data_IF_157657454532
#
_entry.id   IF_157657454532
#
_cell.length_a   1.000
_cell.length_b   1.000
_cell.length_c   1.000
_cell.angle_alpha   90.00
_cell.angle_beta   90.00
_cell.angle_gamma   90.00
#
_symmetry.space_group_name_H-M   'P 1'
#
loop_
_entity.id
_entity.type
_entity.pdbx_description
1 polymer ?
#
# COMPACT_ATOMS: atom_id res chain seq x y z
N UNK A 1 14.21 13.36 -30.73
CA UNK A 1 12.58 13.32 -30.39
C UNK A 1 11.82 12.86 -29.86
N UNK A 2 11.47 13.92 -28.49
CA UNK A 2 10.87 13.88 -27.54
C UNK A 2 10.66 12.77 -26.50
N UNK A 3 11.16 12.78 -25.60
CA UNK A 3 11.01 12.02 -24.37
C UNK A 3 9.27 12.82 -23.41
N UNK A 4 8.87 11.66 -22.99
CA UNK A 4 7.76 11.96 -22.69
C UNK A 4 8.08 11.49 -21.22
N UNK A 5 8.11 12.96 -20.41
CA UNK A 5 8.13 12.52 -18.62
C UNK A 5 6.49 12.22 -18.22
N UNK A 6 6.38 11.17 -18.16
CA UNK A 6 4.77 10.72 -17.20
C UNK A 6 5.07 11.33 -16.05
N UNK A 7 3.97 12.27 -15.89
CA UNK A 7 3.28 13.28 -14.57
C UNK A 7 2.11 12.36 -14.16
N UNK A 8 2.30 11.52 -13.35
CA UNK A 8 1.15 11.34 -12.13
C UNK A 8 0.32 12.56 -12.28
N UNK A 9 -0.82 12.36 -12.70
CA UNK A 9 -1.38 13.53 -12.11
C UNK A 9 -2.27 13.03 -11.41
N UNK A 10 -2.22 13.50 -9.78
CA UNK A 10 -3.37 13.75 -8.78
C UNK A 10 -4.63 13.76 -9.43
N UNK A 11 -5.78 13.24 -9.19
CA UNK A 11 -7.00 13.76 -10.04
C UNK A 11 -7.66 14.20 -8.32
N UNK A 12 -7.14 15.47 -8.56
CA UNK A 12 -8.25 16.31 -7.16
C UNK A 12 -10.05 16.42 -7.77
N UNK A 13 -10.33 15.25 -7.22
CA UNK A 13 -12.13 15.21 -7.59
C UNK A 13 -12.56 16.24 -6.74
N UNK A 14 -12.35 17.52 -6.92
CA UNK A 14 -13.47 19.01 -6.41
C UNK A 14 -14.99 18.90 -6.81
N UNK A 15 -15.47 18.02 -5.51
CA UNK A 15 -17.11 18.07 -5.62
C UNK A 15 -17.09 19.31 -4.75
N UNK A 16 -17.50 20.08 -5.67
CA UNK A 16 -18.22 21.62 -5.49
C UNK A 16 -19.45 21.32 -4.99
N UNK A 17 -19.72 21.29 -3.51
CA UNK A 17 -21.13 21.73 -3.41
C UNK A 17 -21.31 23.09 -3.44
N UNK A 18 -22.15 23.47 -4.15
CA UNK A 18 -22.57 25.03 -4.40
C UNK A 18 -23.59 24.99 -2.67
N UNK A 19 -23.32 26.50 -1.66
CA UNK A 19 -24.22 26.33 -0.81
C UNK A 19 -23.86 27.93 -0.37
N UNK A 20 -25.00 28.52 0.05
CA UNK A 20 -25.77 29.71 -0.17
C UNK A 20 -24.50 30.96 0.84
N UNK A 21 -24.33 32.05 0.39
CA UNK A 21 -23.54 32.71 0.83
C UNK A 21 -24.58 34.02 1.92
N UNK A 22 -24.27 33.92 3.39
CA UNK A 22 -24.79 34.28 4.45
C UNK A 22 -24.09 34.02 5.49
N UNK A 23 -22.59 34.80 5.43
CA UNK A 23 -21.77 36.07 6.13
C UNK A 23 -20.18 35.74 6.26
N UNK A 24 -19.84 37.13 5.61
CA UNK A 24 -18.46 37.45 6.14
C UNK A 24 -17.73 36.47 5.71
N UNK A 25 -16.31 37.02 5.09
CA UNK A 25 -15.46 36.50 3.99
C UNK A 25 -15.59 34.85 3.25
N UNK A 26 -15.54 34.63 2.49
CA UNK A 26 -15.51 33.54 1.53
C UNK A 26 -14.04 32.96 1.72
N UNK A 27 -13.52 31.88 3.29
CA UNK A 27 -12.21 31.76 2.75
C UNK A 27 -12.42 30.21 2.37
N UNK A 28 -13.53 29.63 1.51
CA UNK A 28 -13.49 28.82 0.15
C UNK A 28 -12.47 29.44 -0.81
N UNK A 29 -12.02 30.75 -0.86
CA UNK A 29 -11.65 31.71 -1.99
C UNK A 29 -10.48 31.28 -1.48
N UNK A 30 -9.88 31.12 -0.45
CA UNK A 30 -8.52 31.23 0.65
C UNK A 30 -8.09 29.93 -0.14
N UNK A 31 -9.27 28.97 0.61
CA UNK A 31 -8.51 27.37 -0.26
C UNK A 31 -8.20 27.26 -1.38
N UNK A 32 -8.89 27.65 -2.38
CA UNK A 32 -8.55 27.19 -3.48
C UNK A 32 -7.54 28.12 -3.89
N UNK A 33 -7.30 29.27 -3.35
CA UNK A 33 -5.43 29.62 -3.20
C UNK A 33 -4.70 29.49 -3.06
N UNK A 34 -4.59 27.49 -1.90
CA UNK A 34 -4.02 27.43 -1.05
C UNK A 34 -3.41 28.30 -0.14
N UNK A 35 -3.92 29.19 0.35
CA UNK A 35 -4.15 30.63 1.51
C UNK A 35 -4.94 29.78 3.12
N UNK A 36 -4.16 28.27 3.46
CA UNK A 36 -4.88 27.68 4.20
C UNK A 36 -4.89 28.54 5.71
N UNK A 37 -3.49 29.18 5.83
CA UNK A 37 -3.95 29.85 7.29
C UNK A 37 -4.72 30.94 7.61
N UNK A 38 -4.67 31.55 6.45
CA UNK A 38 -5.62 32.69 6.06
C UNK A 38 -7.27 32.05 6.43
N UNK A 39 -7.22 30.90 5.30
CA UNK A 39 -8.98 30.37 5.36
C UNK A 39 -8.99 30.00 6.45
N UNK A 40 -8.06 29.24 7.45
CA UNK A 40 -8.30 28.88 9.08
C UNK A 40 -8.75 30.00 9.70
N UNK A 41 -8.33 31.18 9.73
CA UNK A 41 -8.28 32.41 10.59
C UNK A 41 -10.47 32.57 10.70
N UNK A 42 -10.65 32.55 9.53
CA UNK A 42 -11.61 33.12 9.24
C UNK A 42 -12.68 31.81 9.67
N UNK A 43 -12.39 30.52 9.25
CA UNK A 43 -12.91 29.53 9.91
C UNK A 43 -13.29 29.32 11.76
N UNK A 44 -12.38 29.35 11.75
CA UNK A 44 -12.12 29.99 13.57
C UNK A 44 -13.14 30.85 14.03
N UNK A 45 -12.92 31.81 13.68
CA UNK A 45 -13.63 32.99 13.95
C UNK A 45 -15.19 32.38 13.90
N UNK A 46 -15.54 31.87 12.87
CA UNK A 46 -17.21 31.55 12.25
C UNK A 46 -17.18 30.40 13.86
N UNK A 47 -16.78 29.38 13.96
CA UNK A 47 -16.61 28.65 14.94
C UNK A 47 -17.09 28.98 16.13
N UNK A 48 -16.31 29.91 16.51
CA UNK A 48 -15.97 30.67 18.03
C UNK A 48 -17.62 31.21 17.78
N UNK A 49 -18.06 32.25 16.95
CA UNK A 49 -19.31 32.98 17.18
C UNK A 49 -20.65 32.00 17.24
N UNK A 50 -19.81 29.96 16.61
CA UNK A 50 -21.55 29.32 16.85
C UNK A 50 -20.93 28.70 18.21
N UNK A 51 -20.13 28.51 18.14
CA UNK A 51 -20.19 28.06 19.49
C UNK A 51 -20.23 29.29 21.25
N UNK A 52 -20.06 29.99 21.04
CA UNK A 52 -20.27 31.33 22.24
C UNK A 52 -21.85 31.15 22.42
N UNK A 53 -22.64 30.71 21.26
CA UNK A 53 -24.51 31.14 21.44
C UNK A 53 -24.92 29.89 21.77
N UNK A 54 -24.21 28.47 21.53
CA UNK A 54 -24.66 27.64 22.17
C UNK A 54 -24.55 27.10 23.43
N UNK A 55 -25.80 26.99 24.03
CA UNK A 55 -25.84 26.13 25.76
C UNK A 55 -25.30 24.80 25.79
N UNK A 56 -24.31 25.02 26.86
CA UNK A 56 -23.12 23.94 26.57
C UNK A 56 -23.71 22.50 27.30
N UNK A 57 -25.08 22.14 27.60
CA UNK A 57 -25.73 21.17 28.05
C UNK A 57 -25.65 19.58 26.93
N UNK A 58 -25.26 19.81 25.75
CA UNK A 58 -24.73 18.40 24.91
C UNK A 58 -22.89 18.20 25.56
N UNK A 59 -22.84 18.02 26.66
CA UNK A 59 -21.78 17.83 27.42
C UNK A 59 -20.52 16.64 26.09
N UNK A 60 -19.72 17.02 25.80
CA UNK A 60 -18.72 16.01 24.96
C UNK A 60 -18.36 14.93 25.95
N UNK A 61 -18.54 13.73 26.03
CA UNK A 61 -18.14 12.81 26.92
C UNK A 61 -16.31 13.19 26.98
N UNK A 62 -15.79 12.67 28.15
CA UNK A 62 -14.52 13.34 28.59
C UNK A 62 -13.41 12.76 27.91
N UNK A 63 -14.18 11.15 27.50
CA UNK A 63 -13.73 10.18 26.54
C UNK A 63 -13.11 10.64 25.42
N UNK A 64 -13.59 11.51 24.73
CA UNK A 64 -13.18 12.29 23.16
C UNK A 64 -12.67 13.60 23.34
N UNK A 65 -12.39 14.73 24.64
CA UNK A 65 -11.81 15.50 24.75
C UNK A 65 -10.53 15.48 24.62
N UNK A 66 -9.23 14.30 25.08
CA UNK A 66 -7.85 14.11 25.57
C UNK A 66 -7.21 13.34 24.29
N UNK A 67 -6.96 14.00 23.23
CA UNK A 67 -5.88 14.02 22.32
C UNK A 67 -4.72 14.53 23.55
N UNK A 68 -4.86 15.13 24.20
CA UNK A 68 -3.66 15.43 25.37
C UNK A 68 -3.45 14.43 26.44
N UNK A 69 -3.96 13.95 27.03
CA UNK A 69 -4.11 12.60 28.34
C UNK A 69 -4.16 11.43 27.69
N UNK A 70 -3.56 11.03 26.39
CA UNK A 70 -3.54 9.65 25.62
C UNK A 70 -1.94 8.70 25.78
N UNK A 71 -0.92 10.45 26.57
CA UNK A 71 0.01 9.87 26.80
C UNK A 71 0.61 9.34 28.13
N UNK A 72 -0.36 9.07 29.12
CA UNK A 72 0.09 8.25 30.45
C UNK A 72 -1.11 7.18 30.32
N UNK A 73 -0.87 6.35 30.14
CA UNK A 73 -1.15 4.42 30.95
C UNK A 73 -2.35 3.96 29.92
N UNK A 74 -2.57 4.67 28.86
CA UNK A 74 -3.52 3.59 28.26
C UNK A 74 -2.88 2.87 26.71
N UNK A 75 -3.06 1.79 27.21
CA UNK A 75 -2.75 1.01 25.86
C UNK A 75 -3.03 0.88 24.77
N UNK A 76 -2.87 2.12 23.90
CA UNK A 76 -3.09 2.18 22.63
C UNK A 76 -3.65 1.24 21.79
N UNK A 77 -2.71 0.64 21.45
CA UNK A 77 -2.61 -1.07 21.28
C UNK A 77 -3.89 -1.79 21.00
N UNK A 78 -4.26 -1.81 22.44
CA UNK A 78 -5.60 -2.41 22.70
C UNK A 78 -6.86 -1.70 22.43
N UNK A 79 -6.87 0.02 22.66
CA UNK A 79 -7.53 0.79 22.20
C UNK A 79 -7.91 0.68 20.79
N UNK A 80 -6.85 0.42 19.96
CA UNK A 80 -6.89 0.68 18.32
C UNK A 80 -7.29 -0.96 18.00
N UNK A 81 -6.44 -1.76 18.25
CA UNK A 81 -7.19 -3.11 17.82
C UNK A 81 -8.69 -3.68 17.62
N UNK A 82 -9.52 -3.22 18.95
CA UNK A 82 -10.86 -3.38 19.47
C UNK A 82 -12.07 -2.19 19.43
N UNK A 83 -11.42 -1.33 18.60
CA UNK A 83 -12.73 -0.30 18.42
C UNK A 83 -13.00 -0.46 17.05
N UNK A 84 -14.29 -0.70 17.06
CA UNK A 84 -15.18 -0.21 15.62
C UNK A 84 -15.34 1.06 16.17
N UNK A 85 -14.88 2.33 16.13
CA UNK A 85 -15.27 3.50 16.09
C UNK A 85 -16.71 3.94 15.20
N UNK A 86 -17.67 3.74 16.59
CA UNK A 86 -19.02 4.33 16.29
C UNK A 86 -18.90 5.68 16.71
N UNK A 87 -19.01 6.73 15.27
CA UNK A 87 -19.02 7.96 15.21
C UNK A 87 -20.16 8.72 16.32
N UNK A 88 -19.53 9.08 17.42
CA UNK A 88 -20.86 9.86 18.26
C UNK A 88 -21.78 11.02 17.55
N UNK A 89 -22.59 10.58 16.94
CA UNK A 89 -23.66 11.76 16.56
C UNK A 89 -24.04 12.04 17.80
N UNK A 90 -24.31 13.74 17.63
CA UNK A 90 -25.25 14.58 18.36
C UNK A 90 -26.08 15.49 17.59
N UNK A 91 -26.17 16.01 16.76
CA UNK A 91 -27.07 16.48 15.70
C UNK A 91 -26.97 16.55 14.38
N UNK A 92 -27.48 16.61 13.87
CA UNK A 92 -27.61 17.34 12.06
C UNK A 92 -27.42 18.22 12.32
N UNK A 93 -25.56 18.86 11.75
CA UNK A 93 -25.75 20.36 11.69
C UNK A 93 -24.30 20.71 10.21
N UNK A 94 -25.04 20.47 9.17
CA UNK A 94 -24.44 21.07 8.08
C UNK A 94 -23.19 21.91 8.06
N UNK A 95 -23.45 23.23 8.74
CA UNK A 95 -22.44 23.96 9.11
C UNK A 95 -21.59 23.71 9.77
N UNK A 96 -21.72 23.56 10.83
CA UNK A 96 -20.48 23.15 11.72
C UNK A 96 -19.97 21.54 11.14
N UNK A 97 -20.51 20.87 11.30
CA UNK A 97 -20.00 19.48 10.13
C UNK A 97 -18.77 20.26 8.77
N UNK A 98 -19.03 21.39 7.87
CA UNK A 98 -18.64 21.84 6.90
C UNK A 98 -17.45 22.71 7.44
N UNK A 99 -17.67 23.14 8.61
CA UNK A 99 -16.60 23.74 9.11
C UNK A 99 -15.73 23.33 9.35
N UNK A 100 -15.95 21.98 10.28
CA UNK A 100 -14.44 21.53 11.19
C UNK A 100 -13.90 20.15 9.99
N UNK A 101 -14.64 20.23 8.59
CA UNK A 101 -13.78 19.23 7.48
C UNK A 101 -12.77 20.05 6.82
N UNK A 102 -13.05 21.95 6.68
CA UNK A 102 -12.56 22.64 5.88
C UNK A 102 -11.50 23.32 7.10
N UNK A 103 -11.62 23.37 8.40
CA UNK A 103 -10.56 23.49 9.13
C UNK A 103 -9.49 22.11 9.28
N UNK A 104 -10.14 20.91 9.01
CA UNK A 104 -9.06 19.58 9.37
C UNK A 104 -8.35 19.55 7.91
N UNK A 105 -8.76 20.33 6.68
CA UNK A 105 -8.14 20.26 5.55
C UNK A 105 -7.41 21.24 5.59
N UNK A 106 -7.41 22.74 6.50
CA UNK A 106 -6.34 23.35 6.18
C UNK A 106 -5.06 22.99 7.07
N UNK A 107 -5.94 22.64 8.35
CA UNK A 107 -4.51 22.03 9.30
C UNK A 107 -3.67 20.78 8.77
N UNK A 108 -4.21 20.20 8.23
CA UNK A 108 -3.63 19.13 7.32
C UNK A 108 -2.34 19.81 5.89
N UNK A 109 -3.12 20.91 5.78
CA UNK A 109 -2.21 21.92 4.75
C UNK A 109 -0.37 22.23 4.96
N UNK A 110 -0.99 22.78 6.67
CA UNK A 110 -0.22 23.47 7.42
C UNK A 110 0.60 22.41 8.02
N UNK A 111 0.46 21.47 7.98
CA UNK A 111 1.51 20.04 8.79
C UNK A 111 1.05 19.91 9.87
N UNK A 112 -0.39 20.47 10.40
CA UNK A 112 -0.50 20.62 11.89
C UNK A 112 -1.51 19.30 12.29
N UNK A 113 -1.11 18.31 12.12
CA UNK A 113 -2.01 16.54 11.81
C UNK A 113 -2.70 16.51 12.87
N UNK A 114 -2.59 16.75 14.27
CA UNK A 114 -2.74 16.22 15.04
C UNK A 114 -4.71 16.95 15.66
N UNK A 115 -3.94 18.30 15.29
CA UNK A 115 -5.42 19.30 14.93
C UNK A 115 -6.47 19.14 14.30
N UNK A 116 -6.00 18.44 12.84
CA UNK A 116 -6.60 18.21 11.55
C UNK A 116 -7.60 17.10 11.96
N UNK A 117 -6.67 15.81 12.66
CA UNK A 117 -7.18 14.67 12.80
C UNK A 117 -9.28 15.36 14.73
N UNK A 118 -8.40 15.74 15.06
CA UNK A 118 -9.23 16.48 15.93
C UNK A 118 -10.84 17.05 14.74
N UNK A 119 -10.51 17.54 14.43
CA UNK A 119 -10.87 18.56 13.23
C UNK A 119 -12.11 17.29 12.89
N UNK A 120 -11.58 16.51 11.59
CA UNK A 120 -12.07 15.28 11.39
C UNK A 120 -13.39 14.70 12.06
N UNK A 121 -13.14 14.36 13.27
CA UNK A 121 -13.73 14.07 14.22
C UNK A 121 -14.73 14.96 14.86
N UNK A 122 -14.52 16.36 14.77
CA UNK A 122 -15.47 16.91 15.34
C UNK A 122 -16.52 17.11 13.94
N UNK A 123 -16.63 17.12 12.54
CA UNK A 123 -17.26 16.97 11.80
C UNK A 123 -18.26 15.56 11.87
N UNK A 124 -17.38 14.67 12.39
CA UNK A 124 -18.22 13.56 12.16
C UNK A 124 -20.05 13.33 13.38
N UNK A 125 -19.70 14.56 14.05
CA UNK A 125 -20.17 14.66 15.14
C UNK A 125 -21.61 15.06 14.86
N UNK A 126 -21.62 16.15 13.62
CA UNK A 126 -22.35 16.80 13.22
C UNK A 126 -23.37 16.19 12.10
N UNK A 127 -22.90 15.04 11.63
CA UNK A 127 -23.06 14.05 10.25
C UNK A 127 -23.96 12.96 10.92
N UNK A 128 -24.79 12.07 10.54
CA UNK A 128 -25.15 10.70 10.02
C UNK A 128 -24.39 10.44 8.79
N UNK A 129 -23.29 9.37 9.36
CA UNK A 129 -22.66 8.38 8.17
C UNK A 129 -23.58 8.59 6.88
N UNK A 130 -23.01 9.16 5.72
CA UNK A 130 -23.30 8.73 4.42
C UNK A 130 -22.17 8.16 3.11
N UNK A 131 -22.96 8.02 2.33
CA UNK A 131 -21.80 7.58 1.36
C UNK A 131 -20.64 8.56 0.93
N UNK A 132 -20.91 10.09 0.74
CA UNK A 132 -19.88 10.51 0.95
C UNK A 132 -18.80 11.32 1.90
N UNK A 133 -19.21 10.47 3.47
CA UNK A 133 -18.54 10.30 3.89
C UNK A 133 -17.39 9.82 4.09
N UNK A 134 -16.98 8.70 3.16
CA UNK A 134 -15.85 7.80 2.90
C UNK A 134 -14.24 8.52 2.65
N UNK A 135 -14.54 9.81 2.03
CA UNK A 135 -13.23 11.19 2.21
C UNK A 135 -12.79 11.14 3.34
N UNK A 136 -13.61 11.19 4.14
CA UNK A 136 -13.07 11.91 5.84
C UNK A 136 -12.49 10.69 6.66
N UNK A 137 -12.82 9.19 6.10
CA UNK A 137 -12.21 7.97 6.55
C UNK A 137 -10.62 8.27 5.70
N UNK A 138 -11.33 8.04 4.63
CA UNK A 138 -9.68 7.72 3.71
C UNK A 138 -8.55 9.15 4.25
N UNK A 139 -8.89 10.53 4.57
CA UNK A 139 -8.07 11.25 4.94
C UNK A 139 -7.71 11.17 6.16
N UNK A 140 -8.29 10.84 7.44
CA UNK A 140 -8.30 10.21 8.43
C UNK A 140 -6.61 9.23 8.18
N UNK A 141 -7.14 7.88 7.39
CA UNK A 141 -6.41 7.24 7.37
C UNK A 141 -5.03 7.97 6.71
N UNK A 142 -4.72 8.77 5.82
CA UNK A 142 -3.55 9.40 5.63
C UNK A 142 -2.92 10.18 6.74
N UNK A 143 -3.77 11.09 7.09
CA UNK A 143 -3.23 11.15 8.50
C UNK A 143 -2.10 10.17 9.61
N UNK A 144 -2.86 9.25 9.81
CA UNK A 144 -2.63 8.86 10.83
C UNK A 144 -1.24 7.59 10.10
N UNK A 145 -1.58 7.23 8.47
CA UNK A 145 -0.31 7.04 7.50
C UNK A 145 1.23 8.23 8.07
N UNK A 146 0.80 9.52 7.81
CA UNK A 146 1.92 10.44 8.17
C UNK A 146 2.44 10.26 9.47
N UNK A 147 1.68 10.07 10.57
CA UNK A 147 2.19 10.01 12.02
C UNK A 147 2.51 8.09 12.48
N UNK A 148 3.31 7.65 10.94
CA UNK A 148 3.21 6.34 11.25
C UNK A 148 2.48 5.15 12.41
N UNK A 149 1.41 5.50 12.21
CA UNK A 149 0.29 4.55 13.38
C UNK A 149 -0.16 3.66 12.29
N UNK A 150 0.54 2.78 12.18
CA UNK A 150 0.12 1.66 10.98
C UNK A 150 -1.51 1.32 11.36
N UNK A 151 -1.92 0.58 12.50
CA UNK A 151 -2.75 -0.25 12.53
C UNK A 151 -4.01 0.86 12.36
N UNK A 152 -3.98 2.48 12.95
CA UNK A 152 -5.63 2.84 12.95
C UNK A 152 -5.19 3.19 11.14
N UNK A 153 -4.34 3.84 10.32
CA UNK A 153 -4.13 3.87 8.97
C UNK A 153 -4.58 2.77 8.45
N UNK A 154 -4.63 1.15 8.61
CA UNK A 154 -5.08 0.47 8.46
C UNK A 154 -6.86 0.29 8.85
N UNK A 155 -7.19 0.93 9.90
CA UNK A 155 -8.14 0.76 10.12
C UNK A 155 -9.05 1.40 9.37
N UNK A 156 -8.58 2.98 9.37
CA UNK A 156 -9.50 4.38 8.98
C UNK A 156 -9.63 3.71 7.53
N UNK A 157 -8.85 3.03 7.02
CA UNK A 157 -8.71 3.17 5.43
C UNK A 157 -9.92 2.13 5.07
N UNK A 158 -10.00 0.90 6.32
CA UNK A 158 -10.88 0.04 5.94
C UNK A 158 -12.57 0.54 5.85
N UNK A 159 -12.40 1.27 7.21
CA UNK A 159 -14.21 2.45 7.17
C UNK A 159 -14.09 2.71 5.99
N UNK A 160 -13.32 3.58 5.08
CA UNK A 160 -13.62 4.39 4.04
C UNK A 160 -13.89 2.82 2.91
N UNK A 161 -13.10 1.83 2.65
CA UNK A 161 -13.46 0.91 1.81
C UNK A 161 -14.91 0.43 2.38
N UNK A 162 -15.47 0.26 3.48
CA UNK A 162 -16.57 -0.12 3.63
C UNK A 162 -17.75 0.90 3.16
N UNK A 163 -17.71 1.89 3.39
CA UNK A 163 -18.42 3.60 2.88
C UNK A 163 -18.59 3.11 1.47
N UNK A 164 -17.11 2.55 1.02
CA UNK A 164 -17.30 3.13 -0.78
C UNK A 164 -16.79 1.86 -1.01
N UNK A 165 -16.64 0.57 -1.59
CA UNK A 165 -16.69 -0.86 -1.56
C UNK A 165 -16.52 -0.54 -3.27
N UNK A 166 -16.80 0.15 -4.11
CA UNK A 166 -16.26 0.52 -5.49
C UNK A 166 -15.03 1.26 -5.53
N UNK A 167 -15.04 1.83 -4.72
CA UNK A 167 -13.73 2.84 -4.95
C UNK A 167 -12.20 1.56 -4.87
N UNK A 168 -11.57 1.20 -5.80
CA UNK A 168 -10.77 0.47 -5.91
C UNK A 168 -8.91 0.46 -5.68
N UNK A 169 -9.28 2.08 -5.58
CA UNK A 169 -7.68 2.60 -4.96
C UNK A 169 -7.87 2.24 -3.44
N UNK A 170 -9.03 2.15 -2.64
CA UNK A 170 -9.07 2.02 -1.38
C UNK A 170 -8.71 0.17 -1.27
N UNK A 171 -8.69 -0.24 -1.89
CA UNK A 171 -9.20 -1.78 -2.33
C UNK A 171 -7.06 -1.84 -2.55
N UNK A 172 -6.50 -1.50 -3.88
CA UNK A 172 -5.29 -0.88 -3.59
C UNK A 172 -4.18 -0.70 -2.68
N UNK A 173 -4.76 0.37 -1.90
CA UNK A 173 -3.86 0.62 -0.44
C UNK A 173 -3.72 0.13 0.24
N UNK A 174 -5.12 -0.73 0.95
CA UNK A 174 -5.30 -2.11 1.83
C UNK A 174 -4.14 -3.11 1.42
N UNK A 175 -4.32 -3.84 0.07
CA UNK A 175 -3.34 -4.43 -0.23
C UNK A 175 -1.82 -4.27 0.15
N UNK A 176 -1.57 -2.89 -1.21
CA UNK A 176 -0.25 -2.50 -0.26
C UNK A 176 0.45 -2.20 0.92
N UNK A 177 -0.70 -1.88 1.87
CA UNK A 177 0.20 -1.82 3.14
C UNK A 177 0.13 -2.88 4.09
N UNK A 178 -0.85 -4.07 3.92
CA UNK A 178 -0.90 -5.42 4.32
C UNK A 178 -0.23 -6.49 3.49
N UNK A 179 0.64 -6.39 2.06
CA UNK A 179 1.20 -7.08 1.81
C UNK A 179 2.47 -7.68 2.68
N UNK A 180 3.44 -6.46 3.12
CA UNK A 180 4.61 -6.41 4.09
C UNK A 180 4.69 -7.45 4.99
N UNK A 181 3.72 -7.82 5.63
CA UNK A 181 2.80 -8.06 6.78
C UNK A 181 2.47 -9.61 6.90
N UNK A 182 2.23 -9.98 7.62
CA UNK A 182 1.34 -11.10 8.10
C UNK A 182 -0.02 -11.82 7.59
N UNK A 183 -0.57 -10.66 6.77
CA UNK A 183 -1.45 -10.53 6.48
C UNK A 183 -2.29 -10.85 5.48
N UNK A 184 -1.39 -11.60 4.53
CA UNK A 184 -1.13 -11.92 2.90
C UNK A 184 -1.97 -12.39 2.39
N UNK A 185 -3.03 -13.08 3.06
CA UNK A 185 -4.46 -13.34 2.12
C UNK A 185 -5.56 -12.10 2.30
N UNK A 186 -5.48 -11.39 3.50
CA UNK A 186 -6.50 -10.04 3.44
C UNK A 186 -6.23 -9.20 2.08
N UNK A 187 -4.27 -9.30 1.88
CA UNK A 187 -3.68 -8.46 0.89
C UNK A 187 -4.05 -8.86 -0.37
N UNK A 188 -4.16 -9.99 -0.29
CA UNK A 188 -4.56 -10.73 -1.80
C UNK A 188 -5.79 -10.47 -2.12
N UNK A 189 -6.64 -10.91 -1.22
CA UNK A 189 -8.38 -10.00 -1.46
C UNK A 189 -8.52 -8.82 -2.01
N UNK A 190 -7.80 -7.63 -1.57
CA UNK A 190 -7.66 -6.33 -1.76
C UNK A 190 -7.11 -6.41 -2.91
N UNK A 191 -5.80 -7.12 -3.44
CA UNK A 191 -5.30 -6.68 -4.97
C UNK A 191 -5.73 -7.21 -5.68
N UNK A 192 -6.34 -8.59 -5.69
CA UNK A 192 -7.26 -9.07 -6.31
C UNK A 192 -8.64 -8.65 -7.13
N UNK A 193 -9.39 -7.61 -6.44
CA UNK A 193 -10.23 -6.47 -6.06
C UNK A 193 -9.88 -5.61 -7.34
N UNK A 194 -8.80 -5.24 -7.48
CA UNK A 194 -8.11 -3.89 -7.73
C UNK A 194 -7.26 -4.72 -9.17
N UNK A 195 -6.96 -5.58 -9.41
CA UNK A 195 -6.81 -6.14 -10.62
C UNK A 195 -7.97 -6.28 -11.62
N UNK A 196 -8.44 -7.00 -11.01
CA UNK A 196 -9.79 -7.33 -11.87
C UNK A 196 -10.38 -6.22 -12.18
N UNK A 197 -10.90 -4.97 -11.29
CA UNK A 197 -11.53 -3.66 -11.71
C UNK A 197 -10.70 -3.45 -13.09
N UNK A 198 -9.18 -3.24 -12.95
CA UNK A 198 -8.09 -2.56 -13.66
C UNK A 198 -8.06 -3.53 -15.28
N UNK A 199 -8.24 -5.07 -15.16
CA UNK A 199 -8.50 -5.52 -16.17
C UNK A 199 -6.58 -5.31 -16.88
N UNK A 200 -6.44 -5.34 -18.01
CA UNK A 200 -5.37 -4.97 -19.11
C UNK A 200 -4.50 -3.62 -18.24
N UNK A 201 -5.12 -2.63 -17.45
CA UNK A 201 -4.91 -1.55 -17.28
C UNK A 201 -4.04 -1.42 -15.79
N UNK A 202 -3.62 -2.91 -15.53
CA UNK A 202 -3.43 -3.04 -13.75
C UNK A 202 -1.85 -3.22 -14.19
N UNK A 203 -0.77 -2.14 -13.79
CA UNK A 203 0.31 -2.15 -13.33
C UNK A 203 1.05 -3.51 -13.07
N UNK A 204 1.84 -4.11 -14.19
CA UNK A 204 2.58 -5.07 -14.20
C UNK A 204 3.40 -5.66 -12.72
N UNK A 205 3.72 -4.85 -11.93
CA UNK A 205 4.36 -4.30 -10.19
C UNK A 205 3.56 -5.16 -9.32
N UNK A 206 1.63 -4.95 -10.01
CA UNK A 206 0.90 -5.72 -8.72
C UNK A 206 0.97 -6.86 -9.16
N UNK A 207 1.33 -7.53 -10.40
CA UNK A 207 1.18 -9.07 -10.08
C UNK A 207 2.45 -9.51 -9.64
N UNK A 208 3.70 -9.00 -9.64
CA UNK A 208 4.89 -9.15 -8.89
C UNK A 208 4.56 -9.38 -7.28
N UNK A 209 3.93 -8.36 -6.36
CA UNK A 209 3.26 -8.05 -5.66
C UNK A 209 2.18 -9.19 -5.00
N UNK A 210 1.32 -10.15 -5.79
CA UNK A 210 0.52 -10.89 -5.61
C UNK A 210 1.48 -12.02 -5.72
N UNK A 211 2.20 -12.42 -6.79
CA UNK A 211 3.03 -13.41 -6.85
C UNK A 211 3.59 -13.75 -5.80
N UNK A 212 4.63 -12.86 -4.91
CA UNK A 212 5.36 -12.64 -3.50
C UNK A 212 4.10 -12.88 -2.29
N UNK A 213 3.16 -12.83 -2.78
CA UNK A 213 1.74 -12.89 -1.41
C UNK A 213 1.64 -14.08 -1.41
N UNK A 214 1.36 -14.78 -2.71
CA UNK A 214 0.71 -16.26 -2.58
C UNK A 214 1.17 -17.21 -2.72
N UNK A 215 2.89 -16.84 -3.06
CA UNK A 215 4.21 -18.27 -2.31
C UNK A 215 4.23 -17.72 -1.12
N UNK A 216 4.21 -16.54 -0.13
CA UNK A 216 4.38 -16.81 0.91
C UNK A 216 3.11 -17.23 1.64
N UNK A 217 2.04 -17.42 1.02
CA UNK A 217 0.99 -18.50 1.55
C UNK A 217 0.49 -20.01 1.53
N UNK A 218 2.26 -20.31 -0.02
CA UNK A 218 1.84 -21.58 0.01
C UNK A 218 1.64 -21.81 -1.36
N UNK A 219 0.93 -21.19 -1.97
CA UNK A 219 -0.16 -21.37 -3.13
C UNK A 219 0.99 -20.89 -4.40
N UNK A 220 1.77 -22.23 -4.10
CA UNK A 220 2.42 -22.01 -5.70
C UNK A 220 2.05 -21.95 -7.18
N UNK A 221 0.58 -22.71 -6.90
CA UNK A 221 -0.01 -22.43 -8.53
C UNK A 221 -0.06 -21.17 -8.64
N UNK A 222 -0.58 -20.12 -8.02
CA UNK A 222 -1.43 -18.90 -8.37
C UNK A 222 -0.17 -18.30 -8.09
N UNK A 223 1.37 -18.26 -6.89
CA UNK A 223 2.20 -17.94 -7.73
C UNK A 223 3.41 -17.35 -8.97
N UNK A 224 2.98 -18.88 -9.29
CA UNK A 224 4.21 -19.03 -10.63
C UNK A 224 3.18 -18.20 -11.91
N UNK A 225 1.70 -18.45 -11.84
CA UNK A 225 1.05 -17.80 -12.77
C UNK A 225 1.18 -16.55 -12.72
N UNK A 226 0.81 -15.41 -11.68
CA UNK A 226 1.30 -14.04 -11.24
C UNK A 226 2.85 -13.45 -11.43
N UNK A 227 3.69 -14.57 -11.33
CA UNK A 227 4.97 -14.26 -11.82
C UNK A 227 5.21 -14.11 -13.66
N UNK A 228 4.50 -15.10 -14.43
CA UNK A 228 4.11 -14.97 -15.59
C UNK A 228 3.44 -13.85 -15.77
N UNK A 229 2.80 -12.98 -15.25
CA UNK A 229 1.80 -11.86 -15.28
C UNK A 229 2.72 -10.89 -15.91
N UNK A 230 3.51 -10.81 -14.59
CA UNK A 230 4.50 -9.97 -14.11
C UNK A 230 5.96 -9.54 -15.87
N UNK A 231 6.36 -11.33 -16.00
CA UNK A 231 7.28 -11.52 -16.75
C UNK A 231 6.89 -11.08 -18.22
N UNK A 232 5.26 -11.04 -18.66
CA UNK A 232 5.01 -10.34 -19.77
C UNK A 232 5.13 -9.88 -20.29
N UNK A 233 5.37 -8.55 -19.13
CA UNK A 233 5.82 -6.84 -19.24
C UNK A 233 7.13 -6.83 -19.19
N UNK A 234 7.73 -7.51 -18.34
CA UNK A 234 9.12 -7.63 -18.25
C UNK A 234 9.83 -9.13 -18.31
N UNK A 235 10.40 -9.41 -19.35
CA UNK A 235 10.89 -10.57 -20.05
C UNK A 235 12.20 -10.68 -19.36
N UNK A 236 12.69 -9.92 -19.58
CA UNK A 236 14.37 -9.59 -19.21
C UNK A 236 14.75 -9.78 -17.56
N UNK A 237 13.32 -9.75 -16.47
CA UNK A 237 14.04 -10.10 -15.40
C UNK A 237 14.31 -10.90 -14.84
N UNK A 238 15.99 -10.92 -15.00
CA UNK A 238 16.57 -11.99 -14.58
C UNK A 238 16.16 -13.13 -13.19
N UNK A 239 16.10 -11.98 -12.07
CA UNK A 239 15.63 -12.40 -10.83
C UNK A 239 14.40 -13.23 -10.29
N UNK A 240 13.42 -12.65 -11.61
CA UNK A 240 12.05 -13.40 -11.83
C UNK A 240 11.90 -14.29 -12.22
N UNK A 241 12.51 -14.67 -13.83
CA UNK A 241 13.11 -15.57 -14.22
C UNK A 241 13.33 -16.70 -13.66
N UNK A 242 14.85 -16.28 -12.53
CA UNK A 242 15.49 -17.74 -11.52
C UNK A 242 13.64 -17.82 -10.46
N UNK A 243 13.54 -17.31 -10.43
CA UNK A 243 12.56 -17.44 -9.03
C UNK A 243 11.24 -18.37 -9.61
N UNK A 244 10.46 -17.81 -10.48
CA UNK A 244 9.55 -19.00 -11.45
C UNK A 244 10.22 -20.11 -11.96
N UNK A 245 11.28 -19.84 -12.66
CA UNK A 245 12.14 -21.36 -12.49
C UNK A 245 12.08 -22.07 -11.76
N UNK A 246 12.88 -21.62 -10.93
CA UNK A 246 13.58 -22.56 -9.69
C UNK A 246 11.95 -22.74 -8.77
N UNK A 247 10.99 -22.36 -8.42
CA UNK A 247 9.36 -22.65 -8.02
C UNK A 247 8.82 -23.55 -9.04
N UNK A 248 8.73 -23.30 -10.55
CA UNK A 248 8.58 -24.47 -11.10
C UNK A 248 9.09 -26.26 -10.80
N UNK A 249 9.95 -25.96 -10.74
CA UNK A 249 10.97 -27.15 -10.38
C UNK A 249 10.54 -27.63 -9.14
N UNK A 250 10.59 -27.01 -7.53
CA UNK A 250 10.58 -27.45 -6.83
C UNK A 250 8.87 -27.49 -6.07
N UNK A 251 8.24 -26.67 -6.28
CA UNK A 251 6.18 -26.81 -6.04
C UNK A 251 5.95 -27.24 -6.78
N UNK A 252 5.99 -26.69 -7.65
CA UNK A 252 4.77 -26.89 -8.78
C UNK A 252 4.94 -27.79 -9.68
N UNK A 253 6.16 -28.58 -10.03
CA UNK A 253 6.61 -29.49 -10.46
C UNK A 253 5.97 -29.36 -12.31
N UNK A 254 6.08 -28.55 -12.77
CA UNK A 254 5.92 -27.76 -14.09
C UNK A 254 7.84 -27.68 -14.47
N UNK A 255 7.97 -29.10 -15.26
CA UNK A 255 9.51 -29.33 -15.69
C UNK A 255 9.14 -28.37 -17.05
N UNK A 256 8.39 -28.21 -17.66
CA UNK A 256 8.67 -27.27 -19.35
C UNK A 256 8.33 -25.76 -18.55
N UNK A 257 8.39 -25.36 -17.65
CA UNK A 257 8.05 -23.91 -17.07
C UNK A 257 9.59 -23.98 -17.05
N UNK A 258 9.98 -24.64 -15.77
CA UNK A 258 11.01 -24.43 -15.12
C UNK A 258 12.13 -24.67 -15.77
N UNK A 259 12.43 -25.58 -17.22
CA UNK A 259 13.71 -25.28 -17.98
C UNK A 259 13.56 -24.13 -18.91
N UNK A 260 12.28 -23.47 -19.50
CA UNK A 260 12.30 -22.28 -20.01
C UNK A 260 12.53 -20.75 -18.98
N UNK A 261 11.86 -21.14 -18.37
CA UNK A 261 12.29 -19.69 -17.49
C UNK A 261 14.53 -19.96 -16.45
N UNK A 262 14.42 -20.96 -16.81
CA UNK A 262 15.69 -21.10 -16.05
C UNK A 262 16.52 -20.57 -17.37
N UNK A 263 16.40 -21.15 -18.43
CA UNK A 263 16.91 -21.38 -19.71
C UNK A 263 16.97 -19.94 -20.32
N UNK A 264 15.93 -19.17 -20.16
CA UNK A 264 16.05 -17.78 -20.29
C UNK A 264 16.87 -16.74 -19.46
N UNK A 265 16.66 -17.00 -18.29
CA UNK A 265 17.34 -16.40 -16.89
C UNK A 265 18.45 -16.72 -16.87
N UNK A 266 19.23 -18.44 -17.66
CA UNK A 266 21.07 -17.96 -18.08
C UNK A 266 21.28 -17.04 -18.82
N UNK A 267 20.64 -16.64 -19.88
CA UNK A 267 20.67 -15.53 -20.85
C UNK A 267 20.84 -14.12 -20.74
N UNK A 268 20.48 -14.23 -19.23
CA UNK A 268 20.39 -12.74 -18.95
C UNK A 268 21.11 -12.47 -17.23
N UNK A 269 21.52 -13.98 -17.19
CA UNK A 269 22.59 -13.35 -15.78
C UNK A 269 24.02 -12.83 -16.27
N UNK A 270 24.34 -11.74 -14.80
CA UNK A 270 25.68 -11.11 -15.09
C UNK A 270 26.66 -12.21 -14.62
N UNK A 271 27.97 -12.03 -15.20
CA UNK A 271 29.20 -12.31 -15.08
C UNK A 271 29.79 -12.62 -13.45
N UNK A 272 28.93 -12.29 -12.57
CA UNK A 272 28.98 -12.18 -10.84
C UNK A 272 27.54 -12.94 -10.30
N UNK A 273 26.57 -13.14 -11.13
CA UNK A 273 25.97 -14.17 -10.78
C UNK A 273 25.73 -15.41 -10.77
N UNK A 274 26.81 -15.92 -9.76
CA UNK A 274 27.58 -17.43 -10.19
C UNK A 274 26.43 -18.71 -9.35
N UNK A 275 25.74 -17.57 -8.44
CA UNK A 275 24.91 -18.79 -7.43
C UNK A 275 23.64 -19.20 -8.19
N UNK A 276 22.88 -18.34 -9.01
CA UNK A 276 21.96 -18.53 -10.04
C UNK A 276 22.25 -18.97 -11.10
N UNK A 277 23.19 -18.71 -11.64
CA UNK A 277 24.32 -19.96 -13.27
C UNK A 277 23.74 -21.47 -12.47
N UNK A 278 24.48 -21.52 -11.53
CA UNK A 278 25.39 -22.79 -10.82
C UNK A 278 24.09 -23.84 -10.44
N UNK A 279 22.58 -22.95 -9.47
CA UNK A 279 21.43 -23.81 -9.30
C UNK A 279 20.79 -23.92 -10.77
N UNK A 280 20.82 -23.47 -11.93
CA UNK A 280 19.76 -22.67 -12.90
C UNK A 280 20.50 -24.09 -13.68
N UNK A 281 21.72 -24.40 -13.99
CA UNK A 281 22.55 -25.77 -14.80
C UNK A 281 22.31 -26.78 -14.01
N UNK A 282 22.20 -26.60 -12.39
CA UNK A 282 22.11 -27.81 -11.86
C UNK A 282 20.81 -28.09 -12.25
N UNK A 283 19.60 -27.51 -11.99
CA UNK A 283 18.41 -27.80 -12.25
C UNK A 283 17.79 -28.28 -13.91
N UNK A 284 18.12 -27.78 -15.03
CA UNK A 284 18.34 -27.59 -15.99
C UNK A 284 19.05 -29.21 -16.51
N UNK A 285 20.31 -29.70 -15.66
CA UNK A 285 20.82 -30.92 -15.93
C UNK A 285 20.02 -32.21 -15.66
N UNK A 286 19.37 -31.74 -14.30
CA UNK A 286 18.43 -32.98 -13.61
C UNK A 286 16.81 -32.48 -14.42
N UNK A 287 16.30 -31.90 -15.33
CA UNK A 287 15.14 -31.85 -16.17
C UNK A 287 15.55 -32.60 -17.08
N UNK A 288 16.84 -32.33 -17.41
CA UNK A 288 16.89 -33.18 -18.76
C UNK A 288 17.78 -34.53 -18.72
N UNK A 289 17.84 -34.82 -17.89
CA UNK A 289 18.73 -35.90 -17.40
C UNK A 289 16.91 -36.88 -17.32
N UNK A 290 16.36 -36.40 -16.61
CA UNK A 290 14.97 -37.05 -16.81
C UNK A 290 14.37 -37.58 -17.99
N UNK A 291 14.57 -36.55 -18.76
CA UNK A 291 13.99 -36.08 -20.57
C UNK A 291 14.45 -37.25 -21.60
N UNK A 292 15.44 -37.76 -20.55
CA UNK A 292 16.53 -39.10 -21.38
C UNK A 292 17.45 -37.79 -22.32
N UNK A 293 18.08 -36.89 -22.57
CA UNK A 293 18.96 -36.01 -23.14
C UNK A 293 20.17 -35.81 -22.28
N UNK A 294 20.52 -37.23 -21.95
CA UNK A 294 21.77 -37.24 -21.27
C UNK A 294 23.11 -36.10 -21.76
N UNK A 295 23.12 -36.08 -23.11
CA UNK A 295 24.34 -35.07 -23.43
C UNK A 295 24.13 -33.59 -22.81
N UNK A 296 23.12 -33.12 -23.35
CA UNK A 296 22.81 -31.84 -22.79
C UNK A 296 22.52 -31.79 -21.12
N UNK A 297 22.73 -32.54 -20.51
CA UNK A 297 22.29 -33.08 -19.08
C UNK A 297 23.56 -33.17 -18.53
N UNK A 298 24.95 -33.45 -19.18
CA UNK A 298 26.23 -33.86 -18.98
C UNK A 298 27.07 -32.18 -19.02
N UNK A 299 26.69 -31.95 -19.81
CA UNK A 299 27.23 -30.00 -20.19
C UNK A 299 26.73 -29.08 -19.05
N UNK A 300 25.61 -29.16 -18.75
CA UNK A 300 24.67 -28.65 -17.91
C UNK A 300 25.54 -28.90 -16.25
N UNK A 301 25.49 -30.37 -15.77
CA UNK A 301 26.46 -30.70 -14.60
C UNK A 301 27.75 -30.11 -15.09
N UNK A 302 28.44 -29.91 -15.68
CA UNK A 302 29.97 -29.72 -15.62
C UNK A 302 29.90 -28.44 -15.60
N UNK A 303 28.92 -27.24 -16.31
CA UNK A 303 28.98 -26.61 -15.86
C UNK A 303 28.48 -25.22 -14.71
N UNK A 304 27.72 -26.40 -13.71
CA UNK A 304 27.15 -26.22 -12.28
C UNK A 304 28.54 -26.49 -11.60
N UNK A 305 29.49 -27.81 -11.55
CA UNK A 305 30.55 -27.72 -11.54
C UNK A 305 31.45 -26.54 -11.25
N UNK A 306 31.98 -26.31 -12.80
CA UNK A 306 32.60 -25.35 -13.02
C UNK A 306 32.68 -24.15 -11.82
N UNK A 307 31.41 -23.74 -12.07
CA UNK A 307 30.89 -22.74 -11.38
C UNK A 307 30.70 -22.62 -9.50
N UNK A 308 30.36 -23.96 -9.08
CA UNK A 308 30.73 -24.15 -7.53
C UNK A 308 32.49 -23.86 -7.17
N UNK A 309 33.46 -24.61 -8.27
CA UNK A 309 34.45 -24.17 -8.32
C UNK A 309 35.33 -22.85 -7.96
N UNK A 310 34.45 -21.99 -8.92
CA UNK A 310 35.09 -20.54 -8.78
C UNK A 310 34.40 -20.23 -8.18
N UNK A 311 33.37 -20.29 -7.10
CA UNK A 311 32.61 -19.58 -5.64
C UNK A 311 33.64 -20.20 -4.66
N UNK A 312 33.68 -21.55 -4.53
CA UNK A 312 34.63 -22.04 -3.52
C UNK A 312 36.03 -21.37 -3.27
N UNK A 313 36.38 -21.20 -4.45
CA UNK A 313 37.93 -20.01 -4.88
C UNK A 313 38.19 -18.83 -4.18
N UNK A 314 36.65 -18.42 -4.52
CA UNK A 314 36.84 -16.83 -3.77
C UNK A 314 36.21 -16.75 -2.85
N UNK A 315 35.79 -17.89 -1.85
CA UNK A 315 35.34 -17.88 -0.67
C UNK A 315 36.92 -17.59 0.23
N UNK A 316 37.54 -18.55 -0.62
CA UNK A 316 39.04 -19.10 0.26
C UNK A 316 40.24 -17.53 0.03
N UNK A 317 40.19 -17.29 -1.31
CA UNK A 317 40.47 -15.80 -1.56
C UNK A 317 40.13 -14.90 -0.32
N UNK A 318 38.72 -14.67 0.13
CA UNK A 318 38.56 -13.89 1.03
C UNK A 318 38.82 -14.36 2.12
N UNK A 319 38.57 -14.96 2.50
CA UNK A 319 39.03 -15.61 4.22
C UNK A 319 41.05 -15.64 4.41
N UNK A 320 41.82 -15.74 3.26
CA UNK A 320 43.14 -15.45 3.19
C UNK A 320 43.31 -14.10 3.39
N UNK A 321 42.72 -13.07 2.70
CA UNK A 321 42.49 -11.62 2.94
C UNK A 321 42.19 -11.60 4.14
N UNK A 322 41.28 -12.05 4.65
CA UNK A 322 40.91 -11.53 6.43
C UNK A 322 41.92 -12.08 7.48
N UNK A 323 42.61 -13.12 7.51
CA UNK A 323 43.61 -13.49 8.10
C UNK A 323 45.16 -13.28 8.12
N UNK A 324 45.55 -12.59 7.01
CA UNK A 324 46.34 -12.14 6.84
C UNK A 324 46.59 -10.79 7.20
#
# INVERSE_FOLDING_TARGET
MKCNVLTVCLAIFCIVLLYDNSSGQDYNGFIQQKKFSEALQIIQSQLDAIYSKRSIDKKIPDSYIAIEKIEEGIDLKKLFSDRKLQPYFIENNETLYTLHINAALCYQNIFKYNEAVQHYFQALRFTIITEKDHSIFYSLALLFKRLKKTEAYLNYLEEAYEIKPDNYDYSLELALALAPGKNKKKALFHLNRYIQSKGSETPPELYLTAANCYESIGDFINAGRYYQLYLNNHPDDAAIQFALGYLAFTKISDMKLAYASLTKGLSLYGETDLIRKGISHSIIGDITSMDLNYTESLDNYLQATQIAERIQKSIEDKKNSIEG
#
